data_IF_499002092673
#
_entry.id   IF_499002092673
#
_cell.length_a   1.000
_cell.length_b   1.000
_cell.length_c   1.000
_cell.angle_alpha   90.00
_cell.angle_beta   90.00
_cell.angle_gamma   90.00
#
_symmetry.space_group_name_H-M   'P 1'
#
loop_
_entity.id
_entity.type
_entity.pdbx_description
1 polymer ?
#
# COMPACT_ATOMS: atom_id res chain seq x y z
N UNK A 1 14.79 19.58 -1.59
CA UNK A 1 14.46 18.98 -0.60
C UNK A 1 15.15 18.07 -0.31
N UNK A 2 16.15 18.43 0.67
CA UNK A 2 16.88 17.38 1.17
C UNK A 2 16.28 16.76 2.43
N UNK A 3 14.64 15.21 2.50
CA UNK A 3 14.35 14.89 3.37
C UNK A 3 15.64 14.33 4.42
N UNK A 4 15.44 14.57 5.39
CA UNK A 4 16.37 14.52 6.46
C UNK A 4 16.88 12.69 6.25
N UNK A 5 18.59 12.56 5.89
CA UNK A 5 18.87 11.41 5.90
C UNK A 5 18.66 10.29 6.81
N UNK A 6 18.68 11.23 8.17
CA UNK A 6 18.37 10.62 9.33
C UNK A 6 16.78 10.50 9.41
N UNK A 7 15.55 10.61 8.72
CA UNK A 7 14.51 10.40 9.13
C UNK A 7 14.40 8.96 7.78
N UNK A 8 14.68 9.46 6.71
CA UNK A 8 15.00 8.15 5.81
C UNK A 8 15.78 6.53 6.31
N UNK A 9 16.92 6.90 6.91
CA UNK A 9 17.53 5.75 7.68
C UNK A 9 16.63 4.79 8.95
N UNK A 10 15.79 6.03 9.82
CA UNK A 10 14.97 5.84 11.03
C UNK A 10 13.91 4.76 9.85
N UNK A 11 13.07 4.95 9.05
CA UNK A 11 11.70 4.90 8.14
C UNK A 11 12.81 3.44 7.70
N UNK A 12 13.63 2.98 7.22
CA UNK A 12 14.21 1.65 6.46
C UNK A 12 14.26 0.83 7.86
N UNK A 13 14.81 1.64 9.15
CA UNK A 13 14.87 0.28 10.33
C UNK A 13 14.02 0.10 10.91
N UNK A 14 12.70 1.12 10.59
CA UNK A 14 11.70 0.40 11.36
C UNK A 14 11.02 -0.66 10.38
N UNK A 15 10.91 -0.40 8.92
CA UNK A 15 10.89 -1.51 8.16
C UNK A 15 11.72 -2.79 8.23
N UNK A 16 12.98 -2.62 8.21
CA UNK A 16 13.80 -3.92 8.12
C UNK A 16 13.27 -4.87 9.67
N UNK A 17 13.02 -4.40 10.89
CA UNK A 17 12.96 -4.82 12.07
C UNK A 17 11.89 -5.13 11.99
N UNK A 18 10.67 -4.91 11.10
CA UNK A 18 9.66 -5.64 10.97
C UNK A 18 9.35 -6.58 10.01
N UNK A 19 9.82 -6.44 8.95
CA UNK A 19 10.43 -7.57 8.07
C UNK A 19 11.13 -9.00 9.00
N UNK A 20 12.00 -8.28 9.95
CA UNK A 20 12.39 -9.43 10.57
C UNK A 20 11.56 -10.75 11.33
N UNK A 21 11.00 -9.08 12.40
CA UNK A 21 9.91 -9.94 13.17
C UNK A 21 8.28 -11.01 12.41
N UNK A 22 8.06 -10.83 11.46
CA UNK A 22 7.40 -11.45 10.42
C UNK A 22 8.12 -12.42 9.94
N UNK A 23 8.97 -12.82 9.54
CA UNK A 23 10.65 -14.08 8.90
C UNK A 23 9.63 -13.35 7.55
N UNK A 24 9.44 -12.24 7.06
CA UNK A 24 8.18 -12.46 5.08
C UNK A 24 9.50 -11.95 4.51
N UNK A 25 9.35 -12.41 3.32
CA UNK A 25 9.78 -11.74 2.24
C UNK A 25 9.09 -10.21 1.40
N UNK A 26 9.74 -9.19 1.53
CA UNK A 26 9.52 -7.87 1.19
C UNK A 26 9.75 -7.42 -0.56
N UNK A 27 9.14 -6.83 -0.85
CA UNK A 27 9.40 -5.51 -1.82
C UNK A 27 9.26 -3.89 -1.34
N UNK A 28 10.41 -3.79 -0.98
CA UNK A 28 10.05 -2.20 -0.70
C UNK A 28 10.59 -1.04 -1.91
N UNK A 29 9.56 -0.04 -1.91
CA UNK A 29 9.83 0.88 -3.21
C UNK A 29 10.57 2.49 -2.44
N UNK A 30 11.81 2.99 -2.90
CA UNK A 30 12.17 4.06 -2.30
C UNK A 30 12.10 4.66 -3.28
N UNK A 31 12.06 6.26 -2.93
CA UNK A 31 12.03 7.38 -4.34
C UNK A 31 13.83 7.44 -4.94
N UNK A 32 14.57 6.77 -4.25
CA UNK A 32 16.05 7.16 -4.96
C UNK A 32 16.55 6.06 -5.80
N UNK A 33 17.32 6.23 -6.68
CA UNK A 33 17.64 5.87 -7.47
C UNK A 33 19.44 4.84 -7.42
N UNK A 34 19.91 5.47 -6.53
CA UNK A 34 21.63 5.14 -5.79
C UNK A 34 20.58 4.16 -4.36
N UNK A 35 20.95 2.72 -4.56
CA UNK A 35 20.39 1.88 -3.51
C UNK A 35 21.85 1.44 -3.02
N UNK A 36 22.81 1.79 -3.36
CA UNK A 36 24.19 0.93 -3.04
C UNK A 36 24.18 1.67 -1.42
N UNK A 37 24.01 2.49 -1.00
CA UNK A 37 23.84 3.12 0.92
C UNK A 37 23.39 2.27 1.61
N UNK A 38 22.16 0.88 1.00
CA UNK A 38 21.37 0.19 1.75
C UNK A 38 21.63 -1.19 1.61
N UNK A 39 22.21 -1.54 2.74
CA UNK A 39 22.44 -3.53 3.24
C UNK A 39 20.86 -3.94 2.98
N UNK A 40 21.06 -4.56 1.90
CA UNK A 40 19.75 -5.49 1.57
C UNK A 40 19.81 -6.80 2.39
N UNK A 41 19.08 -7.38 2.61
CA UNK A 41 18.51 -8.71 3.92
C UNK A 41 18.38 -9.63 2.64
N UNK A 42 18.98 -10.97 2.28
CA UNK A 42 18.18 -11.85 1.63
C UNK A 42 16.67 -11.92 1.43
N UNK A 43 15.84 -11.49 2.12
CA UNK A 43 14.43 -11.55 1.84
C UNK A 43 14.07 -10.28 1.44
N UNK A 44 15.04 -9.09 1.06
CA UNK A 44 14.01 -7.84 1.01
C UNK A 44 14.59 -7.58 -0.13
N UNK A 45 14.04 -7.16 -1.23
CA UNK A 45 14.06 -6.70 -2.40
C UNK A 45 13.78 -5.24 -2.31
N UNK A 46 14.71 -4.15 -2.67
CA UNK A 46 14.70 -2.39 -2.74
C UNK A 46 14.51 -2.00 -4.28
N UNK A 47 13.62 -1.23 -4.73
CA UNK A 47 13.60 -1.31 -5.96
C UNK A 47 13.21 0.68 -5.91
N UNK A 48 13.22 1.09 -7.07
CA UNK A 48 13.17 2.88 -7.23
C UNK A 48 11.90 3.02 -7.92
N UNK A 49 11.25 1.95 -8.69
CA UNK A 49 10.09 2.31 -9.69
C UNK A 49 9.74 0.84 -9.76
N UNK A 50 8.48 0.48 -9.11
CA UNK A 50 7.63 -0.57 -9.58
C UNK A 50 6.70 -0.47 -10.57
N UNK A 51 5.89 -1.30 -11.50
CA UNK A 51 4.79 -1.02 -12.18
C UNK A 51 3.77 -2.36 -11.14
N UNK A 52 2.57 -1.23 -10.39
CA UNK A 52 2.20 -1.61 -9.67
C UNK A 52 0.96 -2.81 -10.19
N UNK A 53 0.95 -2.70 -11.71
CA UNK A 53 0.13 -3.69 -12.50
C UNK A 53 0.29 -4.81 -12.10
N UNK A 54 1.74 -5.19 -12.41
CA UNK A 54 2.29 -6.42 -12.44
C UNK A 54 2.84 -6.93 -10.58
N UNK A 55 2.67 -6.14 -10.17
CA UNK A 55 3.89 -6.65 -8.98
C UNK A 55 2.84 -6.60 -7.93
N UNK A 56 2.07 -5.49 -7.74
CA UNK A 56 0.72 -5.40 -6.42
C UNK A 56 -0.20 -7.27 -6.70
N UNK A 57 -0.63 -7.66 -7.44
CA UNK A 57 -1.22 -8.91 -7.73
C UNK A 57 -0.24 -10.13 -7.40
N UNK A 58 1.12 -10.16 -7.14
CA UNK A 58 1.77 -10.85 -6.64
C UNK A 58 2.14 -11.34 -5.11
N UNK A 59 1.46 -10.15 -4.61
CA UNK A 59 2.21 -9.51 -2.81
C UNK A 59 0.63 -10.48 -2.08
N UNK A 60 1.29 -10.44 -1.05
CA UNK A 60 -0.21 -10.83 -0.40
C UNK A 60 -1.10 -10.05 0.26
N UNK A 61 -0.17 -8.63 0.95
CA UNK A 61 -0.56 -7.67 1.07
C UNK A 61 0.36 -6.03 0.72
N UNK A 62 -0.30 -5.06 0.84
CA UNK A 62 0.08 -3.75 0.15
C UNK A 62 0.32 -2.74 1.39
N UNK A 63 1.24 -2.65 1.42
CA UNK A 63 1.47 -1.21 2.61
C UNK A 63 1.89 -0.09 1.78
N UNK A 64 1.17 0.91 2.14
CA UNK A 64 1.34 2.27 1.47
C UNK A 64 0.92 3.60 2.43
N UNK A 65 0.79 4.48 2.08
CA UNK A 65 0.58 5.57 2.53
C UNK A 65 -0.57 6.01 2.80
N UNK A 66 -1.69 5.49 1.60
CA UNK A 66 -3.00 6.09 1.66
C UNK A 66 -3.48 6.87 0.51
N UNK A 67 -2.79 7.78 -0.27
CA UNK A 67 -3.08 8.14 -1.26
C UNK A 67 -3.82 7.11 -2.44
N UNK A 68 -5.23 8.15 -3.20
CA UNK A 68 -5.76 7.68 -3.68
C UNK A 68 -5.58 6.52 -5.18
N UNK A 69 -4.89 7.12 -5.84
CA UNK A 69 -4.10 6.19 -6.44
C UNK A 69 -3.62 5.06 -6.36
N UNK A 70 -2.47 4.80 -5.33
CA UNK A 70 -1.82 3.65 -4.80
C UNK A 70 -3.20 2.79 -3.90
N UNK A 71 -4.00 3.41 -3.54
CA UNK A 71 -5.02 2.66 -2.85
C UNK A 71 -6.09 2.27 -3.97
N UNK A 72 -6.52 2.90 -5.25
CA UNK A 72 -6.99 2.04 -6.15
C UNK A 72 -6.55 1.14 -6.70
N UNK A 73 -4.99 0.97 -7.27
CA UNK A 73 -3.76 -0.08 -7.35
C UNK A 73 -4.05 -1.20 -6.66
N UNK A 74 -3.65 -0.71 -5.21
CA UNK A 74 -4.47 -1.79 -4.59
C UNK A 74 -5.33 -2.97 -4.34
N UNK A 75 -6.37 -2.28 -4.79
CA UNK A 75 -7.65 -2.61 -4.81
C UNK A 75 -8.09 -3.53 -6.31
N UNK A 76 -7.49 -2.76 -7.07
CA UNK A 76 -7.50 -3.50 -9.04
C UNK A 76 -6.94 -4.32 -8.98
N UNK A 77 -5.66 -4.30 -8.04
CA UNK A 77 -4.95 -5.90 -7.87
C UNK A 77 -5.59 -6.88 -6.66
N UNK A 78 -7.05 -6.68 -6.27
CA UNK A 78 -7.35 -7.64 -5.31
C UNK A 78 -6.59 -8.04 -3.97
N UNK A 79 -5.91 -7.14 -3.47
CA UNK A 79 -4.90 -7.06 -2.38
C UNK A 79 -5.53 -6.65 -1.02
N UNK A 80 -5.34 -7.23 -0.02
CA UNK A 80 -6.22 -6.17 1.33
C UNK A 80 -4.35 -5.27 1.59
N UNK A 81 -4.62 -4.37 2.21
CA UNK A 81 -3.89 -3.35 2.32
C UNK A 81 -3.48 -2.85 3.94
N UNK A 82 -1.86 -2.15 4.42
CA UNK A 82 -2.08 -1.69 5.78
C UNK A 82 -1.27 -0.29 5.60
N UNK A 83 -2.71 0.76 5.85
CA UNK A 83 -2.35 2.22 5.70
C UNK A 83 -1.00 2.74 6.96
N UNK A 84 -0.23 3.52 6.02
CA UNK A 84 0.60 4.25 6.95
C UNK A 84 0.52 5.74 6.56
N UNK A 85 -0.53 6.33 6.93
CA UNK A 85 -1.07 7.79 7.06
C UNK A 85 0.09 8.76 7.65
N UNK A 86 0.44 9.83 6.34
CA UNK A 86 0.88 11.04 6.36
C UNK A 86 0.57 12.34 6.95
N UNK A 87 -1.07 12.54 6.37
CA UNK A 87 -1.44 13.56 6.30
C UNK A 87 -3.14 13.38 6.21
N UNK A 88 -3.88 14.15 6.32
CA UNK A 88 -5.53 13.85 6.41
C UNK A 88 -6.43 12.66 5.72
N UNK A 89 -6.17 13.33 4.18
CA UNK A 89 -6.77 12.73 2.91
C UNK A 89 -6.24 11.14 3.31
N UNK A 90 -5.08 10.69 3.96
CA UNK A 90 -4.74 9.91 3.24
C UNK A 90 -5.62 8.40 5.17
N UNK A 91 -5.56 9.18 5.96
CA UNK A 91 -7.21 8.52 6.89
C UNK A 91 -8.15 8.43 6.27
N UNK A 92 -8.42 9.17 5.64
CA UNK A 92 -10.31 9.09 4.81
C UNK A 92 -10.00 7.74 4.27
N UNK A 93 -8.91 7.12 3.31
CA UNK A 93 -8.94 6.19 2.01
C UNK A 93 -8.57 5.22 3.53
N UNK A 94 -7.67 5.26 4.08
CA UNK A 94 -8.07 4.37 5.22
C UNK A 94 -9.05 4.22 6.18
N UNK A 95 -10.20 4.72 6.03
CA UNK A 95 -10.80 4.27 6.79
C UNK A 95 -12.31 3.89 5.96
N UNK A 96 -12.15 4.14 5.19
CA UNK A 96 -12.75 3.36 3.83
C UNK A 96 -12.71 1.63 3.46
N UNK A 97 -11.12 1.50 3.40
CA UNK A 97 -10.68 0.61 2.97
C UNK A 97 -10.67 -0.90 4.20
N UNK A 98 -11.04 0.30 5.59
CA UNK A 98 -11.27 -0.56 7.05
C UNK A 98 -12.67 -1.15 6.63
N UNK A 99 -13.59 0.18 6.27
CA UNK A 99 -15.15 0.09 6.06
C UNK A 99 -15.54 -1.43 5.68
N UNK A 100 -14.48 -1.13 3.89
CA UNK A 100 -15.19 -2.17 3.12
C UNK A 100 -14.56 -3.79 3.67
N UNK A 101 -13.09 -3.42 4.90
CA UNK A 101 -12.99 -4.70 4.78
C UNK A 101 -11.70 -5.64 4.46
N UNK A 102 -11.00 -4.72 3.90
CA UNK A 102 -10.23 -4.81 3.47
C UNK A 102 -8.66 -4.33 3.74
N UNK A 103 -8.89 -3.62 4.85
CA UNK A 103 -7.79 -3.16 5.66
C UNK A 103 -7.45 -3.01 7.18
N UNK A 104 -6.92 -2.73 8.28
CA UNK A 104 -7.09 -2.60 9.30
C UNK A 104 -6.91 -1.45 9.65
N UNK A 105 -6.74 -1.15 11.10
CA UNK A 105 -6.82 0.09 11.68
C UNK A 105 -5.50 1.29 10.99
N UNK A 106 -5.36 2.06 10.49
CA UNK A 106 -4.90 3.48 9.62
C UNK A 106 -3.88 3.46 10.80
N UNK A 107 -2.39 3.25 10.44
CA UNK A 107 -1.26 3.48 11.25
C UNK A 107 -1.04 4.95 10.77
N UNK A 108 -0.19 5.94 11.67
CA UNK A 108 0.23 7.34 11.75
C UNK A 108 1.26 6.64 11.51
N UNK A 109 2.20 7.76 10.74
CA UNK A 109 3.81 8.12 10.56
C UNK A 109 4.18 8.12 11.76
N UNK A 110 3.98 9.38 12.44
CA UNK A 110 4.91 10.10 13.21
C UNK A 110 4.72 9.50 14.60
N UNK A 111 3.91 8.80 14.84
CA UNK A 111 3.78 7.57 15.64
C UNK A 111 4.23 5.76 15.26
N UNK A 112 4.63 5.65 14.31
CA UNK A 112 5.01 4.36 13.65
C UNK A 112 6.11 3.86 14.49
N UNK A 113 6.08 2.45 14.52
CA UNK A 113 7.39 1.45 15.29
C UNK A 113 7.16 0.58 14.24
N UNK A 114 8.28 -0.32 14.51
CA UNK A 114 8.16 -1.87 13.84
C UNK A 114 7.10 -2.93 14.55
N UNK A 115 6.84 -2.49 15.76
CA UNK A 115 6.08 -3.45 16.58
C UNK A 115 4.26 -3.19 16.16
N UNK A 116 4.50 -1.81 15.69
CA UNK A 116 2.65 -1.30 15.31
C UNK A 116 2.66 -2.13 13.78
N UNK A 117 3.72 -1.59 12.97
CA UNK A 117 3.89 -2.19 11.88
C UNK A 117 3.40 -3.46 11.45
N UNK A 118 4.33 -4.13 12.49
CA UNK A 118 4.29 -5.72 11.92
C UNK A 118 3.07 -6.44 12.78
N UNK A 119 2.53 -6.05 13.69
CA UNK A 119 0.83 -5.65 14.22
C UNK A 119 -0.24 -5.78 13.45
N UNK A 120 -0.29 -5.06 12.50
CA UNK A 120 -0.80 -4.02 11.53
C UNK A 120 -0.86 -5.48 10.23
N UNK A 121 0.88 -5.24 9.85
CA UNK A 121 0.57 -6.60 8.92
C UNK A 121 0.14 -7.99 9.01
N UNK A 122 0.73 -8.42 10.52
CA UNK A 122 0.05 -9.48 11.03
C UNK A 122 -1.56 -9.55 10.65
N UNK A 123 -2.30 -8.87 11.50
CA UNK A 123 -3.32 -8.49 11.14
C UNK A 123 -4.59 -8.81 9.71
N UNK A 124 -3.62 -8.18 8.89
CA UNK A 124 -4.26 -8.28 7.29
C UNK A 124 -3.75 -9.99 6.50
N UNK A 125 -2.54 -10.19 7.22
CA UNK A 125 -2.32 -11.69 6.78
C UNK A 125 -3.08 -12.72 7.07
N UNK A 126 -2.99 -12.59 8.55
CA UNK A 126 -4.11 -13.67 9.35
C UNK A 126 -5.28 -13.66 9.34
N UNK A 127 -6.29 -13.06 8.42
CA UNK A 127 -7.46 -12.85 7.90
C UNK A 127 -7.79 -13.12 6.79
N UNK A 128 -8.36 -14.53 6.99
CA UNK A 128 -8.35 -14.78 5.81
C UNK A 128 -9.81 -14.52 5.16
N UNK A 129 -10.76 -13.62 5.35
CA UNK A 129 -11.67 -13.20 4.69
C UNK A 129 -10.83 -11.41 3.76
N UNK A 130 -10.30 -10.94 4.45
CA UNK A 130 -9.47 -9.79 3.61
C UNK A 130 -9.18 -10.16 2.22
N UNK A 131 -8.45 -10.61 1.87
CA UNK A 131 -7.92 -11.38 0.28
C UNK A 131 -9.26 -11.57 -0.53
N UNK A 132 -10.39 -12.45 -0.08
CA UNK A 132 -11.35 -12.38 -0.68
C UNK A 132 -12.63 -11.77 -0.95
N UNK A 133 -12.54 -10.33 0.02
CA UNK A 133 -13.34 -8.93 -0.40
C UNK A 133 -12.38 -8.19 -1.15
N UNK A 134 -11.39 -7.65 -1.00
CA UNK A 134 -10.15 -7.29 -1.86
C UNK A 134 -10.70 -7.95 -3.30
N UNK A 135 -10.25 -9.80 -3.25
CA UNK A 135 -10.34 -9.67 -4.74
C UNK A 135 -11.80 -9.46 -5.51
N UNK A 136 -13.07 -9.67 -4.54
CA UNK A 136 -14.52 -9.18 -5.31
C UNK A 136 -14.53 -7.90 -5.67
N UNK A 137 -13.94 -7.00 -4.82
CA UNK A 137 -13.88 -5.11 -5.18
C UNK A 137 -13.39 -5.10 -6.57
N UNK A 138 -11.87 -5.88 -6.47
CA UNK A 138 -11.35 -5.58 -8.13
C UNK A 138 -11.29 -5.93 -9.07
N UNK A 139 -12.37 -7.25 -8.84
CA UNK A 139 -13.15 -7.79 -10.33
C UNK A 139 -14.49 -7.00 -10.43
N UNK A 140 -14.96 -6.45 -9.58
CA UNK A 140 -15.66 -5.38 -10.14
C UNK A 140 -15.15 -3.88 -10.34
N UNK A 141 -14.51 -3.52 -10.04
CA UNK A 141 -13.70 -2.64 -10.64
C UNK A 141 -12.84 -2.55 -11.92
N UNK A 142 -12.26 -4.10 -12.35
CA UNK A 142 -11.75 -4.38 -13.50
C UNK A 142 -13.06 -3.98 -14.54
N UNK A 143 -14.41 -3.91 -14.31
CA UNK A 143 -15.38 -4.06 -14.93
C UNK A 143 -15.80 -2.25 -15.49
N UNK A 144 -15.25 -1.61 -14.65
CA UNK A 144 -15.48 -0.34 -14.72
C UNK A 144 -14.46 0.77 -15.65
N UNK A 145 -15.28 1.47 -16.47
CA UNK A 145 -14.65 2.19 -17.65
C UNK A 145 -14.59 3.70 -17.20
N UNK A 146 -14.11 3.98 -15.84
CA UNK A 146 -14.41 5.39 -15.49
C UNK A 146 -14.54 6.73 -16.87
N UNK A 147 -13.82 6.61 -17.58
CA UNK A 147 -12.99 7.49 -18.72
C UNK A 147 -14.32 7.83 -19.91
N UNK A 148 -14.90 6.54 -20.43
CA UNK A 148 -16.07 6.21 -20.85
C UNK A 148 -17.04 6.89 -20.40
N UNK A 149 -17.43 6.29 -19.36
CA UNK A 149 -18.43 6.69 -18.75
C UNK A 149 -18.70 8.00 -18.54
N UNK A 150 -17.50 8.86 -18.50
CA UNK A 150 -17.18 10.43 -17.54
C UNK A 150 -17.28 11.20 -19.36
N UNK A 151 -16.79 10.56 -20.81
CA UNK A 151 -17.45 10.98 -21.81
C UNK A 151 -18.81 10.89 -22.13
N UNK A 152 -19.38 9.45 -22.11
CA UNK A 152 -21.06 9.72 -22.02
C UNK A 152 -21.83 10.72 -21.18
N UNK A 153 -21.37 10.95 -20.21
CA UNK A 153 -22.08 11.90 -19.16
C UNK A 153 -21.75 13.73 -20.04
N UNK A 154 -20.51 13.63 -19.68
CA UNK A 154 -20.38 14.85 -20.87
C UNK A 154 -21.27 15.36 -22.35
N UNK A 155 -20.88 14.27 -23.12
CA UNK A 155 -21.77 14.14 -24.43
C UNK A 155 -23.70 14.19 -23.81
N UNK A 156 -23.77 13.62 -23.29
CA UNK A 156 -25.22 13.82 -22.46
C UNK A 156 -25.62 15.04 -21.95
N UNK A 157 -24.81 16.15 -21.42
CA UNK A 157 -25.52 17.39 -21.36
C UNK A 157 -25.01 18.55 -22.10
N UNK A 158 -23.85 17.80 -22.91
CA UNK A 158 -23.66 18.70 -24.29
C UNK A 158 -24.88 19.06 -25.47
N UNK A 159 -25.46 17.83 -25.29
CA UNK A 159 -26.18 17.30 -26.49
C UNK A 159 -27.64 17.20 -26.63
#
# INVERSE_FOLDING_TARGET
MLSDLAEIRKTLSIWQKTIEMLECRAIVQVPWDDLSAFETKQNVFMVNRSPYAEVFPRCAAIVHHGGAGTTQSSLLAGKPSVIVAHMADQTFWGAELKRLGVAGDTLQRKSLTAQKLAKGIAFVLNDSTMPKKAAAIGQTMVGEDGVKRAIQLLESIFM
#
